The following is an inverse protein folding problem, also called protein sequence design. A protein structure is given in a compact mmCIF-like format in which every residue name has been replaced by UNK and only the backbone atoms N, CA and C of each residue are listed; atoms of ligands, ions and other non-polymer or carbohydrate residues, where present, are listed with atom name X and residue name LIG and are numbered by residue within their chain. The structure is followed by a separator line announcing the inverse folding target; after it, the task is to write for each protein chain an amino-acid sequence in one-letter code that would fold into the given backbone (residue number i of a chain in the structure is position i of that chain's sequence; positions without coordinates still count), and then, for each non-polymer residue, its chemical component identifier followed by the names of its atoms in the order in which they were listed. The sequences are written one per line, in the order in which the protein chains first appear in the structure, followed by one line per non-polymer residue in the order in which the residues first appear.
data_IF_172144809501
#
_entry.id   IF_172144809501
#
_cell.length_a   1.000
_cell.length_b   1.000
_cell.length_c   1.000
_cell.angle_alpha   90.00
_cell.angle_beta   90.00
_cell.angle_gamma   90.00
#
_symmetry.space_group_name_H-M   'P 1'
#
loop_
_entity.id
_entity.type
_entity.pdbx_description
1 polymer ?
#
# COMPACT_ATOMS: atom_id res chain seq x y z
N UNK A 1 -20.84 -17.27 5.99
CA UNK A 1 -19.91 -17.37 4.63
C UNK A 1 -19.81 -17.17 3.70
N UNK A 2 -20.91 -17.33 2.96
CA UNK A 2 -20.98 -17.42 1.46
C UNK A 2 -21.80 -16.01 1.26
N UNK A 3 -22.28 -15.02 2.26
CA UNK A 3 -22.52 -13.24 2.09
C UNK A 3 -21.52 -12.62 2.06
N UNK A 4 -20.34 -12.95 2.75
CA UNK A 4 -18.80 -12.37 2.59
C UNK A 4 -18.23 -12.35 1.46
N UNK A 5 -18.61 -13.40 0.54
CA UNK A 5 -17.62 -13.68 -0.60
C UNK A 5 -18.23 -13.27 -1.71
N UNK A 6 -19.74 -13.34 -1.65
CA UNK A 6 -20.67 -12.29 -2.06
C UNK A 6 -20.28 -10.51 -2.28
N UNK A 7 -20.44 -10.23 -1.30
CA UNK A 7 -19.85 -8.92 -0.77
C UNK A 7 -18.44 -8.62 -1.21
N UNK A 8 -17.29 -9.51 -1.14
CA UNK A 8 -16.18 -8.98 -1.68
C UNK A 8 -16.11 -9.46 -3.12
N UNK A 9 -16.77 -10.26 -4.14
CA UNK A 9 -17.18 -9.86 -4.95
C UNK A 9 -17.38 -9.05 -5.91
N UNK A 10 -18.76 -8.51 -5.14
CA UNK A 10 -19.09 -6.78 -5.41
C UNK A 10 -18.45 -6.24 -5.51
N UNK A 11 -17.65 -5.66 -4.50
CA UNK A 11 -16.74 -4.57 -4.20
C UNK A 11 -15.81 -4.80 -4.98
N UNK A 12 -15.08 -5.98 -5.30
CA UNK A 12 -13.62 -5.98 -6.76
C UNK A 12 -14.43 -5.51 -7.62
N UNK A 13 -15.65 -5.66 -7.97
CA UNK A 13 -16.35 -5.45 -9.08
C UNK A 13 -16.12 -3.77 -8.93
N UNK A 14 -17.30 -3.42 -8.28
CA UNK A 14 -17.39 -2.12 -7.88
C UNK A 14 -16.29 -1.34 -7.97
N UNK A 15 -14.67 -1.84 -7.55
CA UNK A 15 -13.85 -0.61 -7.51
C UNK A 15 -12.95 -1.29 -8.72
N UNK A 16 -13.15 -2.13 -9.72
CA UNK A 16 -12.68 -2.46 -10.79
C UNK A 16 -13.78 -1.54 -11.97
N UNK A 17 -14.77 -1.22 -11.59
CA UNK A 17 -15.45 -0.46 -12.43
C UNK A 17 -15.38 1.16 -12.55
N UNK A 18 -15.07 1.27 -11.48
CA UNK A 18 -14.77 2.60 -10.67
C UNK A 18 -13.07 2.98 -11.09
N UNK A 19 -12.69 2.10 -11.09
CA UNK A 19 -10.77 2.05 -11.41
C UNK A 19 -11.29 2.48 -13.19
N UNK A 20 -11.83 1.18 -13.93
CA UNK A 20 -11.97 1.27 -15.36
C UNK A 20 -12.95 2.89 -15.43
N UNK A 21 -13.75 3.91 -14.78
CA UNK A 21 -14.09 5.05 -15.23
C UNK A 21 -13.64 5.95 -15.13
N UNK A 22 -12.21 5.72 -13.94
CA UNK A 22 -10.88 6.65 -13.77
C UNK A 22 -10.29 6.60 -14.92
N UNK A 23 -9.92 5.51 -15.51
CA UNK A 23 -9.08 5.15 -16.22
C UNK A 23 -10.21 5.86 -17.94
N UNK A 24 -11.37 6.14 -18.14
CA UNK A 24 -11.79 6.60 -19.19
C UNK A 24 -12.05 7.74 -18.85
N UNK A 25 -11.23 8.66 -18.57
CA UNK A 25 -11.13 10.02 -18.31
C UNK A 25 -11.39 10.97 -20.05
N UNK A 26 -12.44 11.73 -19.81
CA UNK A 26 -12.76 12.12 -21.00
C UNK A 26 -11.99 13.67 -21.02
N UNK A 27 -11.35 13.84 -22.08
CA UNK A 27 -11.05 15.30 -22.32
C UNK A 27 -9.56 15.61 -21.89
N UNK A 28 -8.88 14.21 -21.91
CA UNK A 28 -7.05 14.55 -21.22
C UNK A 28 -6.98 15.42 -22.42
N UNK A 29 -5.70 16.59 -22.24
CA UNK A 29 -5.44 17.09 -23.29
C UNK A 29 -3.99 16.33 -24.40
N UNK A 30 -4.50 16.25 -25.70
CA UNK A 30 -3.60 15.62 -26.75
C UNK A 30 -1.75 15.79 -26.44
N UNK A 31 -1.63 14.68 -25.69
CA UNK A 31 -0.28 14.74 -25.16
C UNK A 31 -0.02 14.52 -23.90
N UNK A 32 -0.98 13.93 -22.75
CA UNK A 32 -1.13 13.95 -21.83
C UNK A 32 -0.58 12.65 -21.29
N UNK A 33 0.15 12.41 -20.26
CA UNK A 33 1.10 11.45 -19.73
C UNK A 33 0.09 9.81 -19.60
N UNK A 34 -0.56 10.48 -19.41
CA UNK A 34 -2.02 9.25 -19.17
C UNK A 34 -2.64 8.80 -20.16
N UNK A 35 -2.17 8.75 -21.14
CA UNK A 35 -2.27 8.46 -22.53
C UNK A 35 -1.24 7.08 -23.47
N UNK A 36 0.01 7.38 -22.36
CA UNK A 36 0.53 6.28 -22.47
C UNK A 36 0.40 5.35 -21.71
N UNK A 37 0.43 4.17 -22.25
CA UNK A 37 0.15 3.06 -21.52
C UNK A 37 0.90 2.35 -20.48
N UNK A 38 2.13 2.57 -20.20
CA UNK A 38 3.10 2.17 -18.93
C UNK A 38 2.93 2.91 -18.34
N UNK A 39 3.16 4.40 -18.35
CA UNK A 39 2.84 5.65 -17.45
C UNK A 39 1.76 5.45 -16.41
N UNK A 40 0.40 4.95 -17.39
CA UNK A 40 -0.88 5.00 -17.10
C UNK A 40 -1.42 3.64 -16.44
N UNK A 41 -0.64 2.45 -16.22
CA UNK A 41 0.21 1.23 -15.23
C UNK A 41 0.67 1.15 -14.37
N UNK A 42 2.03 2.35 -14.18
CA UNK A 42 2.12 3.23 -12.82
C UNK A 42 1.63 3.54 -12.22
N UNK A 43 0.96 4.65 -12.94
CA UNK A 43 0.19 5.64 -12.04
C UNK A 43 -1.42 4.82 -10.84
N UNK A 44 -1.76 4.05 -12.07
CA UNK A 44 -2.90 3.44 -11.34
C UNK A 44 -2.20 2.19 -10.13
N UNK A 45 -0.90 1.82 -10.38
CA UNK A 45 -0.26 0.79 -9.07
C UNK A 45 0.01 2.37 -8.04
N UNK A 46 0.30 3.39 -7.96
CA UNK A 46 0.72 4.40 -7.09
C UNK A 46 -0.35 4.89 -6.48
N UNK A 47 -2.22 5.10 -7.44
CA UNK A 47 -3.11 4.92 -6.29
C UNK A 47 -3.23 3.98 -5.82
N UNK A 48 -3.33 2.90 -5.94
CA UNK A 48 -3.12 1.54 -5.34
C UNK A 48 -3.13 1.03 -4.38
N UNK A 49 -1.87 1.39 -4.33
CA UNK A 49 -0.46 1.11 -3.26
C UNK A 49 -0.88 2.13 -2.08
N UNK A 50 -1.34 3.65 -2.88
CA UNK A 50 -1.17 4.16 -1.43
C UNK A 50 -2.64 4.51 -0.63
N UNK A 51 -3.66 4.25 -1.65
CA UNK A 51 -5.24 3.70 -1.05
C UNK A 51 -4.76 2.59 0.06
N UNK A 52 -4.14 1.35 -0.56
CA UNK A 52 -4.13 0.57 0.39
C UNK A 52 -2.85 0.73 1.95
N UNK A 53 -2.18 1.40 1.73
CA UNK A 53 -1.34 1.59 2.66
C UNK A 53 -1.68 2.58 3.60
N UNK A 54 -3.09 3.49 3.28
CA UNK A 54 -4.37 4.24 4.69
C UNK A 54 -4.94 3.53 4.93
N UNK A 55 -5.43 1.98 4.26
CA UNK A 55 -6.12 0.95 5.03
C UNK A 55 -5.14 0.08 6.08
N UNK A 56 -3.97 -0.12 6.02
CA UNK A 56 -3.26 -0.72 6.64
C UNK A 56 -2.87 0.05 7.53
N UNK A 57 -2.44 1.59 7.89
CA UNK A 57 -2.04 2.80 8.43
C UNK A 57 -3.08 2.39 9.54
N UNK A 58 -4.31 2.37 9.55
CA UNK A 58 -5.71 2.12 10.49
C UNK A 58 -5.54 1.06 10.72
N UNK A 59 -5.87 -0.20 9.81
CA UNK A 59 -5.88 -1.34 10.42
C UNK A 59 -4.64 -2.09 11.12
N UNK A 60 -3.73 -1.94 11.31
CA UNK A 60 -2.52 -2.41 11.98
C UNK A 60 -2.51 -1.87 13.26
N UNK A 61 -2.67 -0.87 13.71
CA UNK A 61 -2.66 -0.33 15.18
C UNK A 61 -4.31 -0.95 15.99
N UNK A 62 -5.68 -0.92 14.98
CA UNK A 62 -6.39 -0.88 15.51
C UNK A 62 -6.92 -2.57 15.75
N UNK A 63 -6.00 -3.18 14.87
CA UNK A 63 -5.89 -4.54 14.93
C UNK A 63 -5.37 -5.00 16.82
N UNK A 64 -4.24 -4.51 16.93
CA UNK A 64 -3.62 -4.40 17.79
C UNK A 64 -4.35 -3.95 19.36
N UNK A 65 -4.63 -2.85 18.97
CA UNK A 65 -5.74 -2.28 20.06
C UNK A 65 -7.14 -3.10 20.39
N UNK A 66 -8.08 -3.51 19.16
CA UNK A 66 -9.02 -4.26 19.69
C UNK A 66 -9.19 -6.11 19.66
N UNK A 67 -8.49 -7.09 18.85
CA UNK A 67 -8.11 -8.31 18.81
C UNK A 67 -7.29 -8.81 20.03
N UNK A 68 -5.92 -7.79 20.36
CA UNK A 68 -4.97 -8.60 21.27
C UNK A 68 -4.96 -7.45 22.28
N UNK A 69 -6.10 -6.67 22.76
CA UNK A 69 -5.98 -4.93 24.03
C UNK A 69 -5.06 -4.73 23.87
N UNK A 70 -4.14 -4.83 23.12
CA UNK A 70 -2.49 -4.08 23.21
C UNK A 70 -2.72 -2.78 24.12
N UNK A 71 -1.60 -2.62 25.56
CA UNK A 71 -1.48 -2.07 25.96
C UNK A 71 -0.69 -0.34 25.43
N UNK A 72 -0.43 0.63 25.35
CA UNK A 72 -0.07 1.79 24.80
C UNK A 72 1.25 1.75 24.82
N UNK A 73 2.49 1.05 25.50
CA UNK A 73 3.45 1.06 25.70
C UNK A 73 3.86 -0.15 24.34
N UNK A 74 3.19 -0.88 24.48
CA UNK A 74 3.19 -2.09 23.19
C UNK A 74 2.87 -1.49 21.72
N UNK A 75 2.14 -0.72 22.05
CA UNK A 75 2.00 0.26 20.45
C UNK A 75 2.38 1.17 20.51
N UNK A 76 3.35 1.69 21.40
CA UNK A 76 4.59 2.26 20.61
C UNK A 76 5.53 1.74 20.43
N UNK A 77 6.16 -0.04 20.64
CA UNK A 77 7.18 -0.51 20.11
C UNK A 77 5.90 -1.20 18.70
N UNK A 78 5.14 -1.00 18.11
CA UNK A 78 4.55 -1.61 17.43
C UNK A 78 4.90 -0.20 16.35
N UNK A 79 4.50 1.08 16.23
CA UNK A 79 4.68 2.13 15.58
C UNK A 79 6.34 2.55 15.14
N UNK A 80 7.56 1.78 16.59
CA UNK A 80 8.90 1.69 16.65
C UNK A 80 9.21 0.89 15.50
N UNK A 81 9.12 -0.61 15.37
CA UNK A 81 8.83 -1.26 14.83
C UNK A 81 8.77 -1.16 13.37
N UNK A 82 7.72 -0.56 12.96
CA UNK A 82 7.40 0.41 11.20
C UNK A 82 8.74 1.45 11.17
N UNK A 83 9.27 2.24 12.10
CA UNK A 83 10.00 2.99 11.99
C UNK A 83 11.53 2.94 11.71
N UNK A 84 12.04 2.16 12.83
CA UNK A 84 13.05 1.25 12.91
C UNK A 84 13.81 0.92 11.60
N UNK A 85 13.14 0.37 10.53
CA UNK A 85 13.80 0.03 9.77
C UNK A 85 14.49 0.74 8.62
N UNK A 86 13.22 2.27 8.28
CA UNK A 86 13.68 3.67 7.98
C UNK A 86 15.13 4.12 8.04
N UNK A 87 15.47 4.50 9.82
CA UNK A 87 16.31 4.82 10.45
C UNK A 87 17.99 4.17 9.79
N UNK A 88 17.44 3.03 9.81
CA UNK A 88 18.46 2.05 10.07
C UNK A 88 18.89 1.62 8.60
N UNK A 89 17.86 1.60 7.55
CA UNK A 89 18.25 1.71 6.22
C UNK A 89 18.42 2.29 4.84
N UNK A 90 17.87 3.00 5.08
CA UNK A 90 17.57 4.68 4.48
C UNK A 90 18.93 4.66 3.42
N UNK A 91 20.20 4.54 4.08
CA UNK A 91 21.60 5.12 3.38
C UNK A 91 21.96 3.85 2.76
N UNK A 92 22.27 2.29 3.76
CA UNK A 92 22.53 1.26 2.49
C UNK A 92 21.61 0.75 1.37
N UNK A 93 20.13 1.19 1.57
CA UNK A 93 18.89 0.63 0.72
C UNK A 93 19.45 1.64 -0.38
N UNK A 94 19.89 2.84 -0.36
CA UNK A 94 20.13 3.67 -1.47
C UNK A 94 21.29 3.13 -2.41
N UNK A 95 22.57 2.67 -1.74
CA UNK A 95 23.50 2.75 -2.46
C UNK A 95 23.52 1.26 -2.83
N UNK A 96 22.52 0.23 -2.23
CA UNK A 96 22.64 -1.59 -2.94
C UNK A 96 21.77 -1.26 -3.77
N UNK A 97 20.54 -0.40 -3.78
CA UNK A 97 19.70 0.02 -5.24
C UNK A 97 20.49 0.44 -6.49
N UNK A 98 21.30 1.25 -6.29
CA UNK A 98 22.33 1.81 -7.40
C UNK A 98 22.83 -0.12 -8.28
N UNK A 99 23.14 -0.66 -7.32
CA UNK A 99 23.69 -1.88 -8.14
C UNK A 99 23.31 -2.89 -8.68
N UNK A 100 21.58 -2.60 -8.16
CA UNK A 100 20.86 -3.41 -8.75
C UNK A 100 20.12 -3.27 -9.62
N UNK A 101 19.16 -3.76 -10.31
CA UNK A 101 17.82 -3.75 -10.99
C UNK A 101 16.71 -3.33 -10.28
N UNK A 102 16.05 -2.38 -10.97
CA UNK A 102 15.22 -1.57 -9.39
C UNK A 102 13.70 -2.16 -9.41
N UNK A 103 13.73 -2.36 -11.27
CA UNK A 103 12.03 -3.39 -11.03
C UNK A 103 11.87 -4.26 -10.48
N UNK A 104 13.14 -5.67 -10.64
CA UNK A 104 12.35 -6.55 -9.93
C UNK A 104 12.53 -6.51 -8.55
N UNK A 105 13.33 -5.41 -7.70
CA UNK A 105 13.10 -5.01 -6.51
C UNK A 105 11.89 -4.25 -5.97
N UNK A 106 11.33 -3.37 -6.64
CA UNK A 106 9.79 -3.19 -6.32
C UNK A 106 8.69 -4.06 -7.18
N UNK A 107 8.71 -4.91 -7.47
CA UNK A 107 7.69 -6.10 -7.83
C UNK A 107 7.89 -7.42 -6.59
N UNK A 108 9.25 -7.70 -6.13
CA UNK A 108 9.70 -7.94 -5.38
C UNK A 108 8.96 -7.40 -3.51
N UNK A 109 9.36 -6.51 -3.89
CA UNK A 109 8.84 -5.72 -2.68
C UNK A 109 7.06 -6.02 -2.39
N UNK A 110 6.66 -5.54 -3.03
CA UNK A 110 4.86 -5.41 -3.66
C UNK A 110 4.32 -6.71 -3.13
N UNK A 111 4.76 -7.72 -3.74
CA UNK A 111 4.46 -9.02 -3.38
C UNK A 111 4.64 -9.69 -1.91
N UNK A 112 6.24 -8.91 -1.37
CA UNK A 112 6.63 -9.44 0.49
C UNK A 112 5.46 -8.43 0.86
N UNK A 113 5.00 -7.64 1.00
CA UNK A 113 3.99 -6.24 1.22
C UNK A 113 2.79 -7.25 1.84
N UNK A 114 2.18 -7.60 0.36
CA UNK A 114 0.94 -8.34 0.33
C UNK A 114 1.13 -9.73 0.88
N UNK A 115 2.01 -10.94 0.85
CA UNK A 115 2.13 -11.60 1.54
C UNK A 115 2.39 -11.45 3.65
N UNK A 116 3.11 -10.22 3.60
CA UNK A 116 3.06 -10.13 5.26
C UNK A 116 1.92 -9.81 5.47
N UNK A 117 1.11 -9.02 4.99
CA UNK A 117 -0.04 -7.84 5.35
C UNK A 117 -1.38 -9.61 5.26
N UNK A 118 -1.24 -10.44 4.75
CA UNK A 118 -1.85 -11.43 4.42
C UNK A 118 -2.04 -12.12 5.73
N UNK A 119 -0.76 -12.35 5.91
CA UNK A 119 -0.80 -13.27 7.34
C UNK A 119 -1.41 -12.99 8.44
N UNK A 120 -1.82 -11.34 8.86
CA UNK A 120 -2.39 -11.10 9.74
C UNK A 120 -3.66 -11.44 9.81
N UNK A 121 -4.72 -11.46 9.04
CA UNK A 121 -5.91 -11.70 9.10
C UNK A 121 -5.99 -13.54 9.09
N UNK A 122 -4.52 -14.32 8.77
CA UNK A 122 -4.61 -15.92 8.70
C UNK A 122 -4.37 -15.76 10.43
N UNK A 123 -3.49 -15.01 10.62
CA UNK A 123 -3.12 -15.48 11.70
C UNK A 123 -4.18 -14.82 13.07
N UNK A 124 -5.15 -13.97 12.94
CA UNK A 124 -6.36 -13.96 13.49
C UNK A 124 -7.21 -14.97 13.78
N UNK A 125 -7.60 -15.51 12.22
CA UNK A 125 -8.55 -16.35 12.43
C UNK A 125 -8.31 -17.57 13.07
N UNK A 126 -6.90 -17.60 13.12
CA UNK A 126 -6.05 -19.17 13.73
C UNK A 126 -6.28 -18.98 15.08
N UNK A 127 -6.39 -17.90 15.79
CA UNK A 127 -6.47 -17.70 17.12
C UNK A 127 -4.84 -17.60 17.69
N UNK A 128 -3.80 -17.33 16.51
CA UNK A 128 -2.08 -17.26 17.06
C UNK A 128 -1.44 -15.53 16.65
N UNK A 129 -2.40 -15.04 16.52
CA UNK A 129 -2.39 -13.87 16.62
C UNK A 129 -1.31 -13.13 17.85
N UNK A 130 -0.63 -12.56 17.54
CA UNK A 130 0.08 -11.73 19.16
C UNK A 130 1.00 -10.64 18.79
N UNK A 131 1.42 -9.73 19.89
CA UNK A 131 1.73 -8.73 19.35
C UNK A 131 2.86 -8.54 19.12
N UNK A 132 4.00 -9.91 19.22
CA UNK A 132 5.49 -10.28 18.59
C UNK A 132 5.06 -10.18 16.94
N UNK A 133 3.75 -10.83 16.86
CA UNK A 133 3.51 -11.05 15.16
C UNK A 133 3.44 -9.75 14.69
N UNK A 134 3.07 -9.27 15.21
CA UNK A 134 2.53 -7.60 14.58
C UNK A 134 3.74 -7.09 14.51
N UNK A 135 4.71 -6.95 15.63
CA UNK A 135 5.64 -6.42 15.07
C UNK A 135 6.67 -6.99 14.21
N UNK A 136 7.29 -8.00 14.07
CA UNK A 136 7.32 -8.48 12.81
C UNK A 136 6.93 -8.23 11.81
N UNK A 137 5.87 -8.14 11.17
CA UNK A 137 4.54 -7.76 10.18
C UNK A 137 5.34 -6.27 10.00
N UNK A 138 5.17 -5.04 11.02
CA UNK A 138 5.82 -3.78 10.98
C UNK A 138 7.00 -3.77 10.63
N UNK A 139 7.73 -4.48 10.98
CA UNK A 139 9.68 -4.33 10.78
C UNK A 139 9.59 -4.73 9.63
N UNK A 140 8.91 -5.85 8.21
CA UNK A 140 9.07 -6.01 7.42
C UNK A 140 8.19 -5.31 6.43
N UNK A 141 7.07 -4.94 6.94
CA UNK A 141 6.55 -3.73 6.01
C UNK A 141 7.22 -2.08 6.33
N UNK A 142 8.18 -1.87 7.22
CA UNK A 142 8.89 -0.52 7.18
C UNK A 142 10.06 -1.06 6.33
N UNK A 143 10.75 -2.44 6.33
CA UNK A 143 11.87 -2.65 5.31
C UNK A 143 10.86 -3.17 3.66
N UNK A 144 10.05 -2.90 3.56
CA UNK A 144 9.68 -3.52 1.91
C UNK A 144 9.19 -1.22 1.80
N UNK A 145 8.72 -0.63 2.52
CA UNK A 145 8.71 0.81 2.39
C UNK A 145 9.85 1.42 1.83
N UNK A 146 11.01 0.85 2.52
CA UNK A 146 12.51 1.78 2.33
C UNK A 146 13.03 1.45 1.00
N UNK A 147 13.28 -0.21 0.72
CA UNK A 147 13.11 -0.38 -0.47
C UNK A 147 12.58 -0.42 -1.77
N UNK A 148 11.09 -0.44 -1.57
CA UNK A 148 10.02 -0.54 -2.56
C UNK A 148 10.05 0.89 -2.74
N UNK A 149 9.79 1.70 -1.95
CA UNK A 149 9.79 3.34 -2.18
C UNK A 149 10.80 4.11 -3.37
N UNK A 150 11.97 3.86 -2.44
CA UNK A 150 13.17 4.38 -3.15
C UNK A 150 13.16 3.45 -4.68
N UNK A 151 13.06 1.89 -5.12
CA UNK A 151 13.18 1.71 -6.43
C UNK A 151 11.87 2.22 -7.29
N UNK A 152 10.60 2.72 -6.59
CA UNK A 152 9.64 3.38 -7.59
C UNK A 152 10.06 4.69 -8.29
N UNK A 153 10.48 5.23 -6.84
CA UNK A 153 10.79 6.62 -7.40
C UNK A 153 11.64 6.59 -8.78
N UNK A 154 13.12 5.50 -8.70
CA UNK A 154 13.89 5.17 -9.77
C UNK A 154 13.36 4.77 -10.64
N UNK A 155 12.58 4.12 -10.58
CA UNK A 155 11.36 3.20 -11.86
C UNK A 155 10.80 4.18 -12.64
N UNK A 156 10.19 5.32 -11.86
CA UNK A 156 8.88 6.49 -12.47
C UNK A 156 10.17 7.20 -13.27
N UNK A 157 11.62 7.52 -13.13
CA UNK A 157 12.39 8.39 -13.80
C UNK A 157 13.23 7.30 -15.08
N UNK A 158 12.97 6.26 -14.80
CA UNK A 158 13.09 5.30 -16.34
C UNK A 158 12.45 5.34 -17.01
N UNK A 159 11.05 5.38 -17.07
CA UNK A 159 9.89 5.31 -17.91
C UNK A 159 9.74 6.83 -18.44
N UNK A 160 9.65 7.79 -18.28
CA UNK A 160 9.13 8.83 -18.17
C UNK A 160 10.50 9.91 -18.57
N UNK A 161 10.31 10.27 -19.85
CA UNK A 161 11.05 11.38 -20.34
C UNK A 161 11.88 12.56 -19.38
N UNK A 162 12.89 13.23 -19.29
CA UNK A 162 13.45 14.12 -18.62
C UNK A 162 12.59 15.65 -18.56
N UNK A 163 12.03 15.77 -19.75
CA UNK A 163 10.89 16.74 -20.00
C UNK A 163 9.67 16.83 -19.44
N UNK A 164 9.12 15.61 -19.16
CA UNK A 164 7.92 15.29 -18.74
C UNK A 164 7.95 15.07 -17.17
N UNK A 165 8.84 15.11 -16.37
CA UNK A 165 8.98 14.18 -15.20
C UNK A 165 8.47 15.19 -14.21
N UNK A 166 8.27 16.55 -14.17
CA UNK A 166 7.87 17.52 -13.45
C UNK A 166 6.36 17.07 -13.59
N UNK A 167 5.52 16.80 -15.00
CA UNK A 167 4.03 16.38 -14.87
C UNK A 167 3.60 15.36 -13.82
N UNK A 168 4.43 13.60 -14.31
CA UNK A 168 4.61 13.06 -13.72
C UNK A 168 4.63 12.93 -12.36
N UNK A 169 5.55 13.87 -11.76
CA UNK A 169 5.95 14.13 -9.88
C UNK A 169 3.92 14.48 -9.71
N UNK A 170 4.09 15.63 -10.60
CA UNK A 170 3.00 16.22 -10.61
C UNK A 170 1.67 15.37 -10.12
N UNK A 171 1.29 14.58 -11.02
CA UNK A 171 -0.04 14.01 -10.98
C UNK A 171 0.48 12.39 -9.63
N UNK A 172 1.94 11.85 -9.86
CA UNK A 172 1.67 11.57 -8.73
C UNK A 172 1.52 11.97 -7.05
N UNK A 173 1.97 13.28 -6.54
CA UNK A 173 1.76 13.79 -5.78
C UNK A 173 0.29 14.14 -5.60
N UNK A 174 -0.38 14.26 -6.71
CA UNK A 174 -2.06 14.46 -6.47
C UNK A 174 -2.75 13.32 -6.35
N UNK A 175 -1.96 12.47 -6.47
CA UNK A 175 -2.75 10.77 -6.24
C UNK A 175 -2.86 10.40 -4.90
N UNK A 176 -1.41 10.88 -4.63
CA UNK A 176 -0.58 10.76 -3.00
C UNK A 176 -2.26 11.19 -2.38
N UNK A 177 -1.54 12.80 -2.16
CA UNK A 177 -2.36 13.71 -1.30
C UNK A 177 -3.95 13.59 -1.55
N UNK A 178 -4.74 12.86 -2.63
CA UNK A 178 -5.98 12.41 -2.99
C UNK A 178 -6.06 11.16 -2.25
N UNK A 179 -4.83 10.17 -1.71
CA UNK A 179 -4.75 8.75 -1.14
C UNK A 179 -5.28 9.35 0.34
N UNK A 180 -4.47 10.46 0.64
CA UNK A 180 -4.13 10.14 2.14
C UNK A 180 -5.31 11.53 2.36
N UNK A 181 -6.19 12.19 1.90
CA UNK A 181 -7.08 13.19 1.85
C UNK A 181 -8.79 12.10 2.37
N UNK A 182 -8.96 11.64 1.40
CA UNK A 182 -10.08 10.31 0.88
C UNK A 182 -10.07 9.11 1.63
N UNK A 183 -8.80 8.26 1.52
CA UNK A 183 -8.17 6.91 2.23
C UNK A 183 -8.72 6.79 3.94
N UNK A 184 -8.80 7.73 4.74
CA UNK A 184 -8.54 7.58 6.12
C UNK A 184 -9.97 7.41 6.50
N UNK A 185 -10.98 8.04 5.69
CA UNK A 185 -12.01 7.94 5.17
C UNK A 185 -12.98 6.82 5.23
N UNK A 186 -12.46 5.93 3.92
CA UNK A 186 -12.40 5.36 3.28
C UNK A 186 -12.63 3.81 3.93
N UNK A 187 -10.80 3.77 4.70
CA UNK A 187 -10.47 2.70 5.70
C UNK A 187 -11.04 2.50 7.13
N UNK A 188 -11.54 3.61 7.64
CA UNK A 188 -12.58 3.81 8.49
C UNK A 188 -13.95 2.98 8.18
N UNK A 189 -14.29 3.30 7.33
CA UNK A 189 -15.34 2.87 6.72
C UNK A 189 -15.19 1.35 6.45
N UNK A 190 -14.36 0.40 6.11
CA UNK A 190 -14.43 -0.75 5.73
C UNK A 190 -13.55 -1.21 6.64
N UNK A 191 -13.01 -0.84 7.60
CA UNK A 191 -12.89 -1.10 8.87
C UNK A 191 -14.01 -1.44 10.00
N UNK A 192 -14.60 -0.25 9.77
CA UNK A 192 -16.26 -0.34 10.78
C UNK A 192 -17.01 -1.90 10.04
N UNK A 193 -16.84 -1.92 8.76
CA UNK A 193 -18.18 -2.85 8.10
C UNK A 193 -17.55 -4.68 8.59
N UNK A 194 -15.95 -4.49 8.35
CA UNK A 194 -15.65 -6.04 8.18
C UNK A 194 -14.79 -6.43 9.16
N UNK A 195 -14.36 -5.23 9.95
CA UNK A 195 -13.39 -5.45 10.95
C UNK A 195 -11.97 -5.53 10.26
N UNK A 196 -10.96 -4.61 11.14
CA UNK A 196 -9.44 -4.45 10.82
C UNK A 196 -9.02 -5.71 10.43
N UNK A 197 -9.17 -6.69 10.71
CA UNK A 197 -8.27 -8.05 10.42
C UNK A 197 -8.66 -8.53 8.74
N UNK A 198 -10.17 -8.09 8.22
CA UNK A 198 -10.25 -8.21 7.27
C UNK A 198 -9.94 -7.27 6.01
N UNK A 199 -10.00 -5.60 7.04
CA UNK A 199 -9.61 -4.65 6.33
C UNK A 199 -8.03 -5.00 5.68
N UNK A 200 -7.36 -5.66 6.54
CA UNK A 200 -5.76 -5.63 6.07
C UNK A 200 -5.79 -7.17 4.89
N UNK A 201 -6.70 -7.78 5.06
CA UNK A 201 -6.73 -8.85 4.31
C UNK A 201 -7.27 -8.02 2.77
N UNK A 202 -8.12 -7.43 2.50
CA UNK A 202 -8.43 -6.26 1.23
C UNK A 202 -7.01 -5.89 0.89
N UNK A 203 -6.24 -5.17 1.53
CA UNK A 203 -5.27 -4.20 1.62
C UNK A 203 -3.97 -5.15 0.83
N UNK A 204 -4.08 -6.62 1.13
CA UNK A 204 -3.08 -7.39 0.47
C UNK A 204 -3.80 -7.99 -0.98
N UNK A 205 -4.97 -7.82 -0.84
CA UNK A 205 -5.27 -8.43 -2.36
C UNK A 205 -5.42 -7.28 -3.56
N UNK A 206 -5.19 -5.86 -3.06
CA UNK A 206 -5.26 -4.58 -4.44
C UNK A 206 -3.80 -4.38 -4.50
#
# INVERSE_FOLDING_TARGET
MQTILSFLSSLSERIGRALRSMLRLPSLPAGDLLHDRNYRRIFASVIITHFGAQITMLALPLTAATVLNATPTQMGFLMAAEIVPFVLLSLPAGVWLDRVRKLPVYVVGESVFALTLATVPIAAWTGVLSMTWLYVVGFVLGCVHVFGGTAAQIVLTQIVSRERLVEAHSKNALAVSGSEIAGPGLAGALIKLLGAPIAIAFDALL
#
